data_IF_487543440828
#
_entry.id   IF_487543440828
#
_cell.length_a   1.000
_cell.length_b   1.000
_cell.length_c   1.000
_cell.angle_alpha   90.00
_cell.angle_beta   90.00
_cell.angle_gamma   90.00
#
_symmetry.space_group_name_H-M   'P 1'
#
loop_
_entity.id
_entity.type
_entity.pdbx_description
1 polymer ?
#
# COMPACT_ATOMS: atom_id res chain seq x y z
N UNK A 1 -4.62 26.32 -15.78
CA UNK A 1 -5.87 25.96 -14.89
C UNK A 1 -5.87 26.31 -13.56
N UNK A 2 -6.58 26.45 -12.40
CA UNK A 2 -6.77 26.61 -11.35
C UNK A 2 -6.39 25.71 -10.24
N UNK A 3 -4.88 25.88 -9.40
CA UNK A 3 -4.67 24.72 -8.89
C UNK A 3 -5.94 25.02 -6.89
N UNK A 4 -6.24 26.11 -7.10
CA UNK A 4 -6.46 26.73 -6.11
C UNK A 4 -8.08 24.88 -5.18
N UNK A 5 -8.30 24.55 -6.29
CA UNK A 5 -8.86 23.49 -5.33
C UNK A 5 -7.90 22.16 -4.79
N UNK A 6 -6.60 22.55 -4.68
CA UNK A 6 -5.51 21.57 -4.27
C UNK A 6 -5.31 21.82 -2.66
N UNK A 7 -4.90 23.48 -2.51
CA UNK A 7 -4.74 24.30 -1.68
C UNK A 7 -5.97 24.78 -0.73
N UNK A 8 -6.83 23.85 -0.36
CA UNK A 8 -7.98 24.36 0.20
C UNK A 8 -7.88 23.89 1.59
N UNK A 9 -8.00 24.77 2.46
CA UNK A 9 -7.88 24.61 4.17
C UNK A 9 -8.24 23.29 4.95
N UNK A 10 -10.13 22.66 3.97
CA UNK A 10 -10.91 21.79 4.18
C UNK A 10 -10.21 20.24 3.79
N UNK A 11 -8.93 20.30 2.74
CA UNK A 11 -8.24 19.02 2.19
C UNK A 11 -7.31 18.67 3.59
N UNK A 12 -6.67 19.47 4.37
CA UNK A 12 -5.81 19.31 5.52
C UNK A 12 -6.87 19.07 7.07
N UNK A 13 -6.31 17.98 7.41
CA UNK A 13 -7.53 17.07 9.20
C UNK A 13 -6.11 17.87 10.22
N UNK A 14 -4.83 17.89 9.64
CA UNK A 14 -4.04 18.51 10.94
C UNK A 14 -3.34 19.99 10.48
N UNK A 15 -3.66 20.71 10.47
CA UNK A 15 -2.97 22.23 10.56
C UNK A 15 -2.23 22.03 11.03
N UNK A 16 -0.81 22.94 10.88
CA UNK A 16 0.30 23.16 11.71
C UNK A 16 -0.45 24.32 12.32
N UNK A 17 0.08 24.41 13.63
CA UNK A 17 -0.64 25.02 15.17
C UNK A 17 1.03 26.45 15.04
N UNK A 18 1.51 26.49 14.35
CA UNK A 18 2.50 26.99 14.11
C UNK A 18 2.95 27.97 12.95
N UNK A 19 3.03 29.76 12.85
CA UNK A 19 3.29 29.79 11.92
C UNK A 19 4.45 29.13 10.93
N UNK A 20 4.31 29.83 9.58
CA UNK A 20 5.68 29.27 8.86
C UNK A 20 6.45 29.53 9.11
N UNK A 21 7.54 29.00 9.15
CA UNK A 21 8.88 29.14 9.24
C UNK A 21 9.46 30.10 8.02
N UNK A 22 10.35 31.19 8.54
CA UNK A 22 10.69 31.84 7.07
C UNK A 22 12.13 31.23 6.24
N UNK A 23 11.78 29.89 6.42
CA UNK A 23 13.04 29.00 5.80
C UNK A 23 11.76 28.10 4.85
N UNK A 24 10.55 28.18 4.60
CA UNK A 24 9.48 27.28 3.79
C UNK A 24 9.82 27.16 2.26
N UNK A 25 10.54 25.96 2.33
CA UNK A 25 11.23 26.08 1.07
C UNK A 25 11.33 24.20 0.40
N UNK A 26 11.25 23.94 -1.16
CA UNK A 26 11.23 22.78 -0.93
C UNK A 26 12.81 22.47 -1.02
N UNK A 27 13.65 23.11 -0.96
CA UNK A 27 15.02 23.21 -0.69
C UNK A 27 15.09 22.97 1.02
N UNK A 28 14.25 23.54 1.82
CA UNK A 28 14.57 23.06 2.88
C UNK A 28 13.56 22.09 3.26
N UNK A 29 13.07 21.50 2.50
CA UNK A 29 12.18 19.55 2.71
C UNK A 29 13.04 19.27 2.02
N UNK A 30 14.03 19.31 1.38
CA UNK A 30 15.17 18.30 0.80
C UNK A 30 16.16 17.97 2.23
N UNK A 31 16.95 19.00 2.45
CA UNK A 31 18.17 18.92 3.31
C UNK A 31 16.96 18.89 4.86
N UNK A 32 15.94 18.79 5.09
CA UNK A 32 15.57 18.11 5.91
C UNK A 32 15.49 17.00 6.56
N UNK A 33 15.20 16.21 4.83
CA UNK A 33 15.32 14.44 4.88
C UNK A 33 16.15 14.07 4.64
N UNK A 34 17.22 14.86 4.01
CA UNK A 34 19.00 14.15 4.21
C UNK A 34 19.64 14.39 5.60
N UNK A 35 18.62 15.16 6.60
CA UNK A 35 19.67 14.82 7.93
C UNK A 35 20.12 14.49 8.39
N UNK A 36 21.42 13.77 9.20
CA UNK A 36 21.67 12.67 9.59
C UNK A 36 21.55 12.28 11.04
N UNK A 37 21.94 13.71 11.51
CA UNK A 37 22.33 13.73 13.14
C UNK A 37 21.41 13.21 13.63
N UNK A 38 19.61 13.33 13.81
CA UNK A 38 18.39 12.33 15.07
C UNK A 38 17.83 11.63 13.69
N UNK A 39 17.96 11.86 11.45
CA UNK A 39 17.03 10.99 10.87
C UNK A 39 15.62 12.14 11.37
N UNK A 40 15.16 11.84 9.97
CA UNK A 40 14.00 13.04 9.33
C UNK A 40 12.99 13.03 10.61
N UNK A 41 12.70 14.28 11.24
CA UNK A 41 11.33 14.76 11.58
C UNK A 41 9.91 14.49 10.96
N UNK A 42 9.49 14.14 11.02
CA UNK A 42 8.46 13.26 9.92
C UNK A 42 7.08 14.54 10.23
N UNK A 43 7.16 14.88 11.76
CA UNK A 43 6.25 15.70 12.00
C UNK A 43 6.39 17.09 11.39
N UNK A 44 7.68 17.87 11.74
CA UNK A 44 8.23 19.05 11.07
C UNK A 44 7.84 18.92 9.60
N UNK A 45 8.11 17.95 8.76
CA UNK A 45 8.32 17.74 7.45
C UNK A 45 6.54 17.58 6.84
N UNK A 46 5.62 17.12 7.47
CA UNK A 46 4.30 17.46 7.53
C UNK A 46 3.70 18.80 7.58
N UNK A 47 4.18 19.73 8.52
CA UNK A 47 4.56 20.70 8.49
C UNK A 47 4.36 21.95 7.48
N UNK A 48 5.85 21.36 6.86
CA UNK A 48 6.47 21.88 5.95
C UNK A 48 5.92 21.81 4.86
N UNK A 49 5.25 20.71 4.34
CA UNK A 49 4.35 20.20 3.25
C UNK A 49 2.97 20.89 3.40
N UNK A 50 2.25 21.59 4.25
CA UNK A 50 1.42 21.92 4.59
C UNK A 50 1.61 23.39 3.91
N UNK A 51 2.70 24.10 4.04
CA UNK A 51 2.70 25.42 4.00
C UNK A 51 2.93 25.50 2.45
N UNK A 52 3.70 24.73 1.81
CA UNK A 52 4.43 24.88 0.76
C UNK A 52 2.81 23.94 -0.52
N UNK A 53 2.31 23.26 0.14
CA UNK A 53 0.88 23.10 -0.53
C UNK A 53 0.36 24.12 -0.94
N UNK A 54 0.38 25.47 0.12
CA UNK A 54 -0.33 26.83 0.39
C UNK A 54 -0.04 27.83 -0.32
N UNK A 55 1.22 27.67 -0.52
CA UNK A 55 2.34 28.81 -1.49
C UNK A 55 1.94 29.00 -3.04
N UNK A 56 1.57 30.01 -3.30
CA UNK A 56 1.07 30.18 -4.62
C UNK A 56 2.24 29.96 -5.38
N UNK A 57 1.99 29.56 -6.55
CA UNK A 57 3.26 29.70 -7.66
C UNK A 57 4.05 28.07 -8.15
N UNK A 58 3.57 27.25 -7.46
CA UNK A 58 3.56 26.04 -7.79
C UNK A 58 2.20 25.49 -8.71
N UNK A 59 2.31 24.69 -9.68
CA UNK A 59 2.33 23.86 -11.04
C UNK A 59 1.08 22.61 -10.25
N UNK A 60 0.06 22.59 -10.91
CA UNK A 60 -1.09 21.49 -10.43
C UNK A 60 0.34 20.19 -10.54
N UNK A 61 1.25 19.07 -11.40
CA UNK A 61 1.80 18.24 -11.28
C UNK A 61 2.97 18.87 -10.02
N UNK A 62 3.49 19.91 -9.50
CA UNK A 62 4.08 19.85 -8.45
C UNK A 62 3.28 20.10 -7.05
N UNK A 63 2.26 20.25 -7.09
CA UNK A 63 1.37 20.24 -5.78
C UNK A 63 0.90 18.52 -5.65
N UNK A 64 0.62 18.05 -6.53
CA UNK A 64 0.08 16.72 -6.63
C UNK A 64 1.40 15.92 -5.72
N UNK A 65 2.51 16.02 -6.52
CA UNK A 65 3.55 15.68 -5.60
C UNK A 65 3.99 16.08 -4.64
N UNK A 66 3.84 16.91 -4.02
CA UNK A 66 3.70 17.24 -2.98
C UNK A 66 2.59 16.75 -1.54
N UNK A 67 1.54 16.86 -2.40
CA UNK A 67 0.66 15.65 -1.81
C UNK A 67 0.80 14.33 -1.41
N UNK A 68 1.57 13.37 -2.54
CA UNK A 68 2.11 11.98 -2.59
C UNK A 68 3.08 12.18 -1.18
N UNK A 69 4.28 12.90 -1.38
CA UNK A 69 5.17 13.31 -0.31
C UNK A 69 4.12 13.31 1.51
N UNK A 70 3.58 14.38 1.36
CA UNK A 70 2.54 14.62 2.94
C UNK A 70 1.81 13.21 3.02
N UNK A 71 1.34 12.33 1.89
CA UNK A 71 0.53 11.16 2.35
C UNK A 71 1.44 9.86 3.32
N UNK A 72 2.64 10.21 2.65
CA UNK A 72 3.57 9.04 2.99
C UNK A 72 4.00 9.47 4.28
N UNK A 73 4.29 10.92 4.43
CA UNK A 73 5.31 11.51 5.62
C UNK A 73 3.88 11.36 7.04
N UNK A 74 2.45 11.05 6.82
CA UNK A 74 2.22 10.37 7.67
C UNK A 74 1.95 9.10 7.89
N UNK A 75 2.02 8.07 6.89
CA UNK A 75 2.44 6.79 7.12
C UNK A 75 3.78 6.62 7.83
N UNK A 76 4.84 7.40 7.60
CA UNK A 76 5.99 7.45 8.30
C UNK A 76 5.45 7.85 9.87
N UNK A 77 4.78 8.63 10.26
CA UNK A 77 5.06 9.28 11.78
C UNK A 77 3.71 8.21 12.14
N UNK A 78 3.14 6.96 11.77
CA UNK A 78 2.72 6.57 12.66
C UNK A 78 0.57 7.23 12.83
N UNK A 79 0.76 8.49 11.90
CA UNK A 79 -1.00 8.80 11.64
C UNK A 79 -1.53 8.23 10.66
N UNK A 80 -1.90 6.91 10.17
CA UNK A 80 -3.04 6.00 9.14
C UNK A 80 -4.15 6.68 8.86
N UNK A 81 -4.71 7.25 10.37
CA UNK A 81 -6.08 7.20 10.04
C UNK A 81 -6.45 9.39 9.94
N UNK A 82 -4.88 10.08 9.61
CA UNK A 82 -4.66 11.21 9.14
C UNK A 82 -4.69 11.37 7.43
N UNK A 83 -3.62 10.45 7.55
CA UNK A 83 -3.56 9.67 6.07
C UNK A 83 -4.63 9.21 5.00
N UNK A 84 -5.78 8.37 5.70
CA UNK A 84 -6.88 7.69 4.79
C UNK A 84 -7.73 9.00 4.59
N UNK A 85 -7.94 10.30 6.22
CA UNK A 85 -8.83 11.14 5.86
C UNK A 85 -8.19 12.32 4.67
N UNK A 86 -6.82 12.55 4.72
CA UNK A 86 -6.28 13.69 4.00
C UNK A 86 -6.15 12.96 2.03
N UNK A 87 -6.25 11.64 2.44
CA UNK A 87 -6.49 10.87 0.62
C UNK A 87 -7.70 10.85 0.63
N UNK A 88 -8.90 10.88 1.25
CA UNK A 88 -10.18 10.45 0.72
C UNK A 88 -10.52 12.25 0.51
N UNK A 89 -10.48 13.15 1.26
CA UNK A 89 -10.32 14.31 0.56
C UNK A 89 -9.49 14.82 -0.56
N UNK A 90 -8.12 14.40 -1.24
CA UNK A 90 -7.89 14.38 -1.95
C UNK A 90 -8.42 14.00 -2.69
N UNK A 91 -8.79 13.06 -2.74
CA UNK A 91 -9.53 12.38 -4.15
C UNK A 91 -10.89 12.41 -4.71
N UNK A 92 -11.30 13.28 -3.52
CA UNK A 92 -12.68 13.69 -3.64
C UNK A 92 -12.31 15.15 -4.91
N UNK A 93 -11.20 15.64 -4.10
CA UNK A 93 -11.11 17.27 -4.66
C UNK A 93 -10.54 16.98 -6.47
N UNK A 94 -9.94 15.93 -6.37
CA UNK A 94 -9.52 15.62 -7.98
C UNK A 94 -10.59 14.94 -8.60
N UNK A 95 -11.76 14.27 -8.17
CA UNK A 95 -12.63 13.55 -9.09
C UNK A 95 -13.84 14.87 -9.45
N UNK A 96 -14.43 15.42 -8.19
CA UNK A 96 -15.38 16.27 -8.58
C UNK A 96 -14.63 17.75 -9.59
N UNK A 97 -13.06 17.82 -9.31
CA UNK A 97 -12.52 18.84 -10.53
C UNK A 97 -12.47 18.06 -11.56
N UNK A 98 -12.34 16.87 -11.87
CA UNK A 98 -12.79 16.54 -13.29
C UNK A 98 -14.14 16.42 -13.83
N UNK A 99 -15.16 15.93 -12.63
CA UNK A 99 -16.59 15.46 -13.06
C UNK A 99 -17.29 16.82 -11.97
N UNK A 100 -17.38 17.79 -12.71
CA UNK A 100 -18.08 19.18 -12.45
C UNK A 100 -19.68 18.49 -12.24
N UNK A 101 -20.35 19.11 -11.05
CA UNK A 101 -21.47 18.45 -10.75
C UNK A 101 -21.65 16.78 -10.26
N UNK A 102 -21.02 15.99 -10.22
CA UNK A 102 -20.69 14.67 -9.65
C UNK A 102 -21.92 15.04 -8.34
N UNK A 103 -22.92 13.86 -8.64
CA UNK A 103 -23.50 13.71 -7.15
C UNK A 103 -23.34 12.86 -6.26
N UNK A 104 -22.94 13.10 -4.69
CA UNK A 104 -22.54 12.11 -3.69
C UNK A 104 -22.90 10.67 -3.67
N UNK A 105 -21.57 9.55 -3.59
CA UNK A 105 -22.49 8.54 -4.53
C UNK A 105 -23.14 7.87 -3.18
N UNK A 106 -22.87 8.72 -1.93
CA UNK A 106 -23.69 8.18 -0.69
C UNK A 106 -25.31 8.70 -0.85
N UNK A 107 -25.73 9.76 -1.56
CA UNK A 107 -26.88 10.58 -1.63
C UNK A 107 -28.20 9.55 -3.07
N UNK A 108 -27.50 8.14 -3.02
CA UNK A 108 -28.75 7.43 -3.66
C UNK A 108 -28.88 5.98 -2.89
N UNK A 109 -30.09 6.94 -1.91
CA UNK A 109 -31.43 5.99 -1.11
C UNK A 109 -31.98 7.13 -0.68
N UNK A 110 -33.20 7.63 -1.13
CA UNK A 110 -34.73 7.43 -1.02
C UNK A 110 -35.21 8.51 -2.47
N UNK A 111 -34.78 7.78 -3.18
CA UNK A 111 -35.86 7.71 -4.90
C UNK A 111 -36.83 6.43 -4.73
N UNK A 112 -37.70 6.71 -4.02
CA UNK A 112 -39.18 6.68 -4.16
C UNK A 112 -39.46 5.32 -5.10
N UNK A 113 -40.13 3.87 -4.63
CA UNK A 113 -40.74 3.09 -4.87
C UNK A 113 -42.34 3.27 -4.06
N UNK A 114 -42.71 4.54 -4.89
CA UNK A 114 -44.10 4.36 -4.40
C UNK A 114 -45.18 4.94 -5.18
N UNK A 115 -45.25 3.96 -6.12
CA UNK A 115 -46.61 4.33 -6.52
C UNK A 115 -47.95 3.91 -5.74
N UNK A 116 -49.04 5.11 -5.72
CA UNK A 116 -50.64 4.88 -5.59
C UNK A 116 -50.50 5.47 -4.02
N UNK A 117 -51.21 6.37 -4.07
CA UNK A 117 -52.30 7.31 -3.91
C UNK A 117 -53.00 7.78 -2.27
N UNK A 118 -53.00 9.13 -2.28
CA UNK A 118 -54.02 9.80 -1.54
C UNK A 118 -53.76 10.07 0.25
N UNK A 119 -54.11 11.70 -0.17
CA UNK A 119 -53.75 12.92 0.45
C UNK A 119 -53.91 12.59 2.21
N UNK A 120 -52.74 13.10 2.96
CA UNK A 120 -53.61 13.75 4.24
C UNK A 120 -52.45 14.86 4.55
N UNK A 121 -52.56 16.15 5.13
CA UNK A 121 -51.84 16.59 5.76
C UNK A 121 -51.06 16.10 7.34
N UNK A 122 -49.93 15.67 7.19
CA UNK A 122 -49.37 15.86 8.78
C UNK A 122 -47.95 16.43 8.63
N UNK A 123 -47.63 17.59 9.26
CA UNK A 123 -46.70 18.60 10.02
C UNK A 123 -45.74 17.18 10.62
N UNK A 124 -45.04 16.33 10.35
CA UNK A 124 -43.92 15.97 11.12
C UNK A 124 -42.36 16.14 11.45
N UNK A 125 -41.89 16.93 12.13
CA UNK A 125 -40.97 16.79 12.25
C UNK A 125 -39.97 15.18 11.91
N UNK A 126 -39.62 14.80 11.02
CA UNK A 126 -38.81 13.82 10.86
C UNK A 126 -37.53 14.56 11.04
N UNK A 127 -37.04 14.39 13.19
CA UNK A 127 -35.88 14.56 13.29
C UNK A 127 -34.60 13.75 12.51
N UNK A 128 -33.49 14.79 11.71
CA UNK A 128 -32.65 14.15 11.04
C UNK A 128 -31.70 13.11 12.45
N UNK A 129 -31.38 12.30 12.01
CA UNK A 129 -31.04 11.66 12.42
C UNK A 129 -29.39 11.81 12.32
N UNK A 130 -28.68 12.44 13.07
CA UNK A 130 -27.47 12.99 13.09
C UNK A 130 -26.76 11.55 12.77
N UNK A 131 -26.53 11.00 11.50
CA UNK A 131 -25.02 10.00 11.56
C UNK A 131 -23.85 10.95 11.16
N UNK A 132 -23.20 10.84 12.28
CA UNK A 132 -21.88 11.22 12.32
C UNK A 132 -21.47 11.86 10.84
N UNK A 133 -20.97 12.79 10.41
CA UNK A 133 -20.81 13.75 9.25
C UNK A 133 -19.57 12.49 8.32
N UNK A 134 -19.91 11.63 7.46
CA UNK A 134 -19.03 10.84 7.02
C UNK A 134 -18.83 11.64 5.42
N UNK A 135 -17.59 12.16 5.54
CA UNK A 135 -17.34 12.44 3.81
C UNK A 135 -17.34 10.92 2.75
N UNK A 136 -18.11 11.83 1.62
CA UNK A 136 -18.24 10.46 0.92
C UNK A 136 -17.16 10.46 0.45
N UNK A 137 -17.08 8.88 0.17
CA UNK A 137 -15.83 8.50 -0.98
C UNK A 137 -15.67 8.04 -2.34
N UNK A 138 -15.50 9.19 -3.02
CA UNK A 138 -15.95 9.40 -4.83
C UNK A 138 -14.74 7.98 -5.45
N UNK A 139 -15.55 7.86 -6.27
CA UNK A 139 -14.29 6.75 -7.13
C UNK A 139 -13.26 7.71 -7.52
N UNK A 140 -11.63 6.48 -7.89
CA UNK A 140 -10.57 7.33 -8.48
C UNK A 140 -11.01 8.11 -9.50
N UNK A 141 -10.45 9.20 -9.90
CA UNK A 141 -10.38 10.23 -10.83
C UNK A 141 -9.71 9.68 -12.00
N UNK A 142 -10.70 9.59 -13.02
CA UNK A 142 -10.27 9.20 -14.37
C UNK A 142 -8.93 9.52 -15.07
N UNK A 143 -8.26 10.21 -14.41
CA UNK A 143 -6.71 11.52 -15.03
C UNK A 143 -6.92 11.33 -16.32
N UNK A 144 -7.95 11.83 -16.65
CA UNK A 144 -7.93 12.39 -18.21
C UNK A 144 -6.84 12.75 -18.87
N UNK A 145 -5.87 13.64 -18.16
CA UNK A 145 -4.69 14.63 -18.41
C UNK A 145 -3.45 13.57 -18.28
N UNK A 146 -3.78 12.88 -17.85
CA UNK A 146 -2.60 11.92 -16.95
C UNK A 146 -1.51 12.99 -16.26
N UNK A 147 -2.28 13.55 -15.62
CA UNK A 147 -1.46 14.89 -14.58
C UNK A 147 -1.16 14.01 -13.27
N UNK A 148 -1.56 12.73 -12.76
CA UNK A 148 -1.47 12.30 -11.81
C UNK A 148 -1.13 10.50 -11.78
N UNK A 149 0.28 11.02 -10.96
CA UNK A 149 0.72 9.55 -11.32
C UNK A 149 0.58 8.55 -10.35
N UNK A 150 0.97 7.66 -11.48
CA UNK A 150 0.63 5.96 -10.57
C UNK A 150 0.71 5.59 -9.14
N UNK A 151 1.46 5.91 -8.70
CA UNK A 151 2.04 5.80 -7.35
C UNK A 151 1.38 6.95 -6.57
N UNK A 152 1.38 7.67 -6.96
CA UNK A 152 -0.21 8.39 -6.05
C UNK A 152 -1.80 8.08 -6.23
N UNK A 153 -2.31 7.71 -7.42
CA UNK A 153 -3.36 6.46 -7.60
C UNK A 153 -3.27 5.61 -6.63
N UNK A 154 -2.35 4.99 -6.88
CA UNK A 154 -1.96 4.17 -5.82
C UNK A 154 -2.32 4.32 -4.43
N UNK A 155 -1.61 5.09 -4.21
CA UNK A 155 -1.49 5.29 -2.75
C UNK A 155 -2.81 5.72 -2.08
N UNK A 156 -3.22 6.77 -3.19
CA UNK A 156 -4.88 7.29 -2.34
C UNK A 156 -5.87 6.28 -2.63
N UNK A 157 -5.57 5.16 -3.77
CA UNK A 157 -6.59 3.78 -3.47
C UNK A 157 -6.09 2.85 -2.23
N UNK A 158 -5.29 3.14 -1.96
CA UNK A 158 -5.24 2.08 -0.61
C UNK A 158 -5.14 3.12 0.51
N UNK A 159 -5.67 3.80 0.43
CA UNK A 159 -5.97 4.59 1.59
C UNK A 159 -7.05 5.48 1.99
N UNK A 160 -8.18 5.76 0.80
CA UNK A 160 -9.18 6.25 0.75
C UNK A 160 -10.28 5.08 1.09
N UNK A 161 -10.08 3.56 0.73
CA UNK A 161 -10.56 2.65 1.09
C UNK A 161 -10.16 1.68 2.02
N UNK A 162 -11.01 0.94 2.86
CA UNK A 162 -10.59 -0.38 3.18
C UNK A 162 -10.32 -1.32 2.56
N UNK A 163 -9.69 -2.59 2.27
CA UNK A 163 -9.52 -3.53 0.99
C UNK A 163 -11.02 -4.18 1.08
N UNK A 164 -11.92 -3.82 0.06
CA UNK A 164 -13.30 -4.80 -0.24
C UNK A 164 -13.46 -5.24 -1.17
N UNK A 165 -14.21 -5.74 -2.14
CA UNK A 165 -14.10 -6.51 -3.24
C UNK A 165 -14.54 -5.71 -4.44
N UNK A 166 -15.41 -4.28 -3.97
CA UNK A 166 -15.39 -3.20 -5.33
C UNK A 166 -14.03 -2.49 -5.27
N UNK A 167 -13.24 -2.64 -4.84
CA UNK A 167 -11.91 -1.76 -4.72
C UNK A 167 -11.13 -3.12 -6.12
N UNK A 168 -11.30 -4.08 -6.32
CA UNK A 168 -11.13 -5.06 -7.21
C UNK A 168 -11.69 -4.43 -8.67
N UNK A 169 -13.00 -3.43 -9.00
CA UNK A 169 -13.16 -2.78 -9.77
C UNK A 169 -12.76 -1.85 -10.27
N UNK A 170 -11.74 -0.99 -9.08
CA UNK A 170 -11.10 0.29 -9.27
C UNK A 170 -9.78 -0.07 -9.75
N UNK A 171 -9.11 -1.22 -9.10
CA UNK A 171 -7.58 -1.79 -9.69
C UNK A 171 -8.04 -2.29 -11.26
N UNK A 172 -8.83 -2.98 -11.62
CA UNK A 172 -9.35 -3.15 -12.81
C UNK A 172 -9.12 -1.69 -13.81
N UNK A 173 -9.89 -0.96 -13.55
CA UNK A 173 -10.11 0.50 -14.01
C UNK A 173 -8.59 0.86 -14.51
N UNK A 174 -7.60 0.92 -13.00
CA UNK A 174 -6.44 1.12 -13.36
C UNK A 174 -5.57 0.77 -14.32
N UNK A 175 -5.66 -0.75 -13.94
CA UNK A 175 -5.02 -1.85 -15.40
C UNK A 175 -5.50 -0.90 -16.49
N UNK A 176 -6.52 -0.79 -16.51
CA UNK A 176 -6.73 -0.34 -18.49
C UNK A 176 -6.49 0.76 -18.57
N UNK A 177 -6.12 1.88 -17.79
CA UNK A 177 -5.55 3.31 -17.92
C UNK A 177 -4.32 3.22 -18.21
N UNK A 178 -3.22 1.88 -17.64
CA UNK A 178 -2.10 2.08 -17.57
C UNK A 178 -1.62 1.26 -19.12
N UNK A 179 -2.24 0.60 -19.51
CA UNK A 179 -2.36 -0.60 -20.81
C UNK A 179 -2.48 0.76 -22.29
N UNK A 180 -3.47 1.41 -21.75
CA UNK A 180 -3.48 2.59 -22.67
C UNK A 180 -2.09 3.51 -22.81
N UNK A 181 -1.60 3.56 -21.67
CA UNK A 181 -0.64 5.12 -21.96
C UNK A 181 0.65 4.63 -22.06
N UNK A 182 0.78 3.12 -21.88
CA UNK A 182 2.03 2.71 -22.53
C UNK A 182 3.15 2.74 -21.94
N UNK A 183 3.32 2.77 -20.58
CA UNK A 183 4.28 2.86 -20.23
C UNK A 183 6.10 2.21 -19.88
N UNK A 184 6.99 2.11 -20.33
CA UNK A 184 8.24 1.41 -20.09
C UNK A 184 8.37 0.73 -18.93
N UNK A 185 8.11 1.29 -17.67
CA UNK A 185 7.81 0.48 -16.42
C UNK A 185 5.95 -0.44 -16.74
N UNK A 186 5.67 -0.40 -17.51
CA UNK A 186 4.19 -1.01 -17.39
C UNK A 186 4.19 -2.46 -16.77
N UNK A 187 5.09 -3.14 -17.32
CA UNK A 187 5.00 -4.57 -16.48
C UNK A 187 5.59 -4.77 -14.98
N UNK A 188 6.13 -4.04 -14.53
CA UNK A 188 6.34 -4.16 -12.72
C UNK A 188 4.94 -3.53 -12.42
N UNK A 189 4.58 -2.39 -12.59
CA UNK A 189 3.22 -1.69 -12.66
C UNK A 189 2.21 -2.56 -12.34
N UNK A 190 1.83 -3.57 -13.54
CA UNK A 190 0.91 -4.31 -13.61
C UNK A 190 1.06 -5.86 -12.65
N UNK A 191 2.26 -6.18 -12.62
CA UNK A 191 2.53 -6.87 -11.41
C UNK A 191 2.56 -6.85 -9.76
N UNK A 192 2.59 -5.36 -9.38
CA UNK A 192 2.21 -4.96 -8.21
C UNK A 192 0.51 -4.81 -8.52
N UNK A 193 -0.32 -4.20 -9.25
CA UNK A 193 -1.36 -4.43 -9.15
C UNK A 193 -2.36 -5.61 -8.83
N UNK A 194 -1.56 -6.65 -9.45
CA UNK A 194 -1.69 -8.31 -9.09
C UNK A 194 -1.62 -8.39 -7.75
N UNK A 195 -0.83 -7.78 -6.91
CA UNK A 195 -0.41 -8.01 -5.43
C UNK A 195 -1.35 -7.17 -4.78
N UNK A 196 -2.14 -6.15 -5.30
CA UNK A 196 -3.16 -5.25 -4.59
C UNK A 196 -4.75 -6.17 -4.61
N UNK A 197 -4.82 -6.99 -6.18
CA UNK A 197 -6.08 -7.53 -6.23
C UNK A 197 -6.06 -9.00 -4.81
N UNK A 198 -4.48 -9.86 -4.77
CA UNK A 198 -4.19 -10.45 -4.00
C UNK A 198 -4.18 -10.15 -1.66
N UNK A 199 -3.75 -8.97 -1.91
CA UNK A 199 -3.90 -8.38 -0.42
C UNK A 199 -5.34 -8.42 -0.23
N UNK A 200 -6.80 -7.83 -0.96
CA UNK A 200 -7.99 -7.25 -1.44
C UNK A 200 -8.85 -8.81 -0.90
N UNK A 201 -8.43 -9.79 -1.73
CA UNK A 201 -8.60 -11.13 -1.83
C UNK A 201 -8.60 -11.99 -0.39
N UNK A 202 -7.01 -11.62 0.20
CA UNK A 202 -6.61 -12.56 1.28
C UNK A 202 -7.21 -11.47 2.72
N UNK A 203 -7.68 -10.16 2.33
CA UNK A 203 -8.04 -9.84 3.63
C UNK A 203 -9.29 -9.99 3.86
N UNK A 204 -10.28 -9.87 2.53
CA UNK A 204 -11.77 -10.11 2.80
C UNK A 204 -12.17 -11.79 2.97
N UNK A 205 -10.81 -12.44 3.00
CA UNK A 205 -11.07 -14.01 3.01
C UNK A 205 -11.78 -14.89 1.85
N UNK A 206 -12.17 -14.29 1.15
CA UNK A 206 -12.27 -14.49 -0.21
C UNK A 206 -11.10 -16.17 -1.23
N UNK A 207 -10.53 -16.84 -0.40
CA UNK A 207 -9.25 -17.62 -0.45
C UNK A 207 -9.70 -18.24 -1.75
N UNK A 208 -10.74 -19.14 -2.14
CA UNK A 208 -11.54 -19.93 -3.40
C UNK A 208 -11.06 -18.95 -4.64
N UNK A 209 -11.18 -17.92 -5.03
CA UNK A 209 -11.26 -17.03 -5.47
C UNK A 209 -9.73 -16.45 -5.72
N UNK A 210 -9.06 -15.76 -4.61
CA UNK A 210 -7.63 -15.63 -4.78
C UNK A 210 -7.25 -17.14 -5.12
N UNK A 211 -7.34 -18.60 -4.66
CA UNK A 211 -6.74 -19.96 -5.31
C UNK A 211 -6.59 -20.06 -6.85
N UNK A 212 -7.97 -19.51 -7.26
CA UNK A 212 -8.25 -19.46 -8.59
C UNK A 212 -7.59 -18.61 -9.13
N UNK A 213 -7.52 -17.45 -8.77
CA UNK A 213 -6.60 -16.35 -9.48
C UNK A 213 -4.81 -16.74 -9.85
N UNK A 214 -4.28 -17.35 -8.75
CA UNK A 214 -3.17 -17.20 -8.66
C UNK A 214 -2.43 -18.79 -8.95
N UNK A 215 -3.56 -19.55 -8.92
CA UNK A 215 -3.99 -20.36 -10.01
C UNK A 215 -3.54 -20.56 -11.38
N UNK A 216 -4.43 -19.77 -12.04
CA UNK A 216 -4.71 -19.09 -13.46
C UNK A 216 -3.58 -18.17 -13.94
N UNK A 217 -3.09 -17.41 -12.89
CA UNK A 217 -1.93 -16.30 -13.18
C UNK A 217 -0.70 -17.48 -13.36
N UNK A 218 -0.10 -18.60 -12.69
CA UNK A 218 0.83 -19.09 -12.22
C UNK A 218 0.76 -19.77 -13.60
N UNK A 219 -0.40 -20.32 -14.58
CA UNK A 219 -0.45 -21.38 -16.09
C UNK A 219 0.02 -20.24 -17.04
N UNK A 220 -0.84 -18.85 -16.93
CA UNK A 220 0.09 -17.64 -17.79
C UNK A 220 1.68 -17.35 -17.70
N UNK A 221 2.12 -17.70 -16.68
CA UNK A 221 2.99 -17.18 -16.41
C UNK A 221 4.14 -18.74 -17.08
N UNK A 222 3.71 -19.94 -16.42
CA UNK A 222 4.26 -21.02 -17.17
C UNK A 222 4.51 -21.23 -18.91
N UNK A 223 3.28 -20.54 -19.72
CA UNK A 223 3.12 -20.46 -20.80
C UNK A 223 4.12 -19.28 -21.90
N UNK A 224 4.87 -18.33 -20.78
CA UNK A 224 5.84 -17.48 -21.43
C UNK A 224 6.86 -18.21 -22.21
N UNK A 225 7.51 -18.13 -23.14
CA UNK A 225 8.49 -18.10 -24.11
C UNK A 225 9.94 -17.56 -23.42
N UNK A 226 10.77 -18.40 -23.05
CA UNK A 226 11.96 -17.30 -22.35
C UNK A 226 11.49 -16.08 -21.69
N UNK A 227 10.85 -16.47 -20.59
CA UNK A 227 10.86 -15.45 -19.66
C UNK A 227 12.04 -14.55 -18.83
N UNK A 228 11.64 -13.88 -18.81
CA UNK A 228 13.12 -13.03 -17.84
C UNK A 228 12.88 -13.30 -16.61
N UNK A 229 14.23 -12.34 -16.07
CA UNK A 229 14.40 -12.49 -14.93
C UNK A 229 13.12 -12.32 -13.87
N UNK A 230 12.05 -11.41 -14.12
CA UNK A 230 10.99 -10.52 -13.19
C UNK A 230 10.02 -11.32 -13.60
N UNK A 231 9.89 -11.89 -14.53
CA UNK A 231 8.75 -13.21 -14.39
C UNK A 231 8.88 -14.00 -14.02
N UNK A 232 10.39 -14.86 -14.11
CA UNK A 232 10.66 -15.65 -13.22
C UNK A 232 10.44 -16.06 -12.04
N UNK A 233 10.70 -14.72 -11.05
CA UNK A 233 10.57 -14.22 -9.73
C UNK A 233 9.41 -13.88 -10.04
N UNK A 234 8.72 -13.34 -10.53
CA UNK A 234 6.87 -13.89 -10.34
C UNK A 234 5.80 -14.97 -10.38
N UNK A 235 6.77 -15.83 -11.13
CA UNK A 235 6.15 -17.03 -10.87
C UNK A 235 6.70 -18.19 -9.48
N UNK A 236 7.66 -17.75 -8.89
CA UNK A 236 8.18 -18.08 -7.46
C UNK A 236 7.11 -17.64 -6.81
N UNK A 237 6.94 -16.21 -6.54
CA UNK A 237 6.05 -15.42 -5.57
C UNK A 237 4.65 -15.71 -5.92
N UNK A 238 3.94 -16.22 -7.32
CA UNK A 238 2.90 -16.82 -7.32
C UNK A 238 2.90 -17.94 -7.03
N UNK A 239 3.63 -19.29 -6.84
CA UNK A 239 4.12 -20.51 -6.89
C UNK A 239 3.93 -20.50 -5.30
N UNK A 240 4.37 -19.37 -4.36
CA UNK A 240 4.49 -19.30 -3.19
C UNK A 240 3.32 -18.94 -2.35
N UNK A 241 2.67 -17.94 -3.23
CA UNK A 241 1.65 -17.62 -2.48
C UNK A 241 0.07 -18.67 -2.76
N UNK A 242 0.48 -19.60 -3.69
CA UNK A 242 -0.29 -20.72 -4.20
C UNK A 242 -0.46 -21.81 -3.25
N UNK A 243 1.09 -22.18 -2.44
CA UNK A 243 0.99 -23.07 -1.51
C UNK A 243 0.84 -22.34 0.13
N UNK A 244 0.70 -21.42 0.38
CA UNK A 244 0.18 -20.98 1.35
C UNK A 244 -1.30 -20.53 1.80
N UNK A 245 -1.84 -20.22 0.40
CA UNK A 245 -3.21 -20.15 0.73
C UNK A 245 -4.08 -21.32 0.22
N UNK A 246 -3.76 -22.45 -0.42
CA UNK A 246 -4.20 -23.66 -0.42
C UNK A 246 -3.68 -24.34 0.88
N UNK A 247 -3.03 -24.34 1.53
CA UNK A 247 -2.62 -24.58 3.30
C UNK A 247 -3.72 -23.67 3.84
N UNK A 248 -3.97 -22.44 3.64
CA UNK A 248 -4.74 -22.04 4.46
C UNK A 248 -6.71 -22.23 4.12
N UNK A 249 -6.95 -22.46 3.17
CA UNK A 249 -7.87 -23.52 2.36
C UNK A 249 -8.20 -24.64 3.54
N UNK A 250 -7.10 -25.27 3.03
CA UNK A 250 -7.37 -27.01 4.03
C UNK A 250 -7.28 -26.89 5.27
N UNK A 251 -6.33 -25.60 5.66
CA UNK A 251 -6.22 -25.66 7.63
C UNK A 251 -8.08 -25.19 7.91
N UNK A 252 -8.44 -24.47 7.00
CA UNK A 252 -9.67 -23.75 7.77
C UNK A 252 -10.64 -24.58 7.12
N UNK A 253 -10.84 -26.26 6.12
CA UNK A 253 -11.78 -27.11 6.61
C UNK A 253 -11.28 -28.25 7.45
N UNK A 254 -10.27 -28.05 7.67
CA UNK A 254 -9.95 -29.48 8.92
C UNK A 254 -10.73 -29.08 9.89
N UNK A 255 -11.00 -27.63 9.88
CA UNK A 255 -11.51 -27.29 11.41
C UNK A 255 -13.49 -27.72 11.81
N UNK A 256 -13.92 -27.36 9.78
CA UNK A 256 -15.00 -28.20 9.71
C UNK A 256 -15.18 -29.73 9.41
N UNK A 257 -14.03 -30.21 9.20
CA UNK A 257 -13.87 -32.08 8.67
C UNK A 257 -12.63 -32.44 9.62
N UNK A 258 -12.64 -33.15 10.91
CA UNK A 258 -11.33 -33.30 11.60
C UNK A 258 -10.23 -34.27 11.32
N UNK A 259 -10.73 -35.12 9.43
CA UNK A 259 -9.91 -35.96 9.46
C UNK A 259 -8.99 -35.84 8.39
N UNK A 260 -8.73 -34.54 8.13
CA UNK A 260 -8.84 -33.82 6.91
C UNK A 260 -6.53 -33.84 7.40
N UNK A 261 -5.83 -34.17 6.88
CA UNK A 261 -4.38 -34.54 7.22
C UNK A 261 -3.93 -32.97 5.75
N UNK A 262 -3.55 -31.99 6.40
CA UNK A 262 -3.83 -30.94 5.73
C UNK A 262 -2.20 -30.98 5.21
N UNK A 263 -1.06 -31.35 5.63
CA UNK A 263 0.56 -31.91 5.43
C UNK A 263 0.65 -32.89 4.46
N UNK A 264 -0.38 -33.87 4.48
CA UNK A 264 -0.17 -34.97 3.55
C UNK A 264 -1.11 -34.58 2.23
N UNK A 265 -1.88 -33.60 2.09
CA UNK A 265 -2.56 -33.12 1.21
C UNK A 265 -1.29 -31.90 0.36
N UNK A 266 -0.79 -31.21 0.86
CA UNK A 266 0.11 -30.45 0.60
C UNK A 266 1.47 -30.75 -0.19
N UNK A 267 2.35 -31.45 1.10
CA UNK A 267 3.42 -31.57 0.99
C UNK A 267 4.09 -32.29 -0.09
N UNK A 268 3.15 -33.41 -0.97
CA UNK A 268 3.20 -34.35 -1.91
C UNK A 268 2.88 -33.45 -3.03
N UNK A 269 2.00 -32.60 -2.97
CA UNK A 269 1.75 -31.85 -4.46
C UNK A 269 2.52 -31.02 -4.66
N UNK A 270 2.64 -30.29 -3.50
CA UNK A 270 3.94 -28.86 -4.41
C UNK A 270 5.59 -29.01 -3.63
N UNK A 271 5.95 -30.08 -3.23
CA UNK A 271 7.74 -30.25 -3.27
C UNK A 271 8.45 -29.87 -4.52
N UNK A 272 7.84 -30.85 -5.35
CA UNK A 272 8.98 -30.36 -6.47
C UNK A 272 8.63 -29.01 -6.75
N UNK A 273 7.43 -28.69 -6.80
CA UNK A 273 7.61 -27.04 -7.24
C UNK A 273 8.04 -26.07 -5.93
N UNK A 274 7.84 -26.35 -5.33
CA UNK A 274 8.76 -25.70 -4.26
C UNK A 274 10.23 -25.79 -4.19
N UNK A 275 10.84 -26.72 -4.45
CA UNK A 275 12.37 -27.23 -4.82
C UNK A 275 12.39 -26.07 -6.08
N UNK A 276 12.11 -26.17 -6.94
CA UNK A 276 12.52 -25.71 -8.45
C UNK A 276 12.11 -24.47 -8.91
N UNK A 277 10.67 -24.17 -8.21
CA UNK A 277 9.94 -22.56 -8.79
C UNK A 277 10.55 -21.38 -7.67
N UNK A 278 10.70 -22.41 -5.90
CA UNK A 278 10.44 -21.39 -5.23
C UNK A 278 11.79 -20.90 -5.14
N UNK A 279 12.01 -19.35 -5.62
CA UNK A 279 13.51 -18.90 -5.19
C UNK A 279 14.04 -18.10 -4.12
N UNK A 280 15.11 -18.17 -3.62
CA UNK A 280 15.66 -17.99 -2.23
C UNK A 280 15.05 -16.82 -2.23
N UNK A 281 15.86 -15.39 -3.37
CA UNK A 281 14.63 -14.31 -2.52
C UNK A 281 13.21 -14.61 -2.29
N UNK A 282 12.95 -15.08 -2.66
CA UNK A 282 10.96 -15.42 -2.65
C UNK A 282 11.11 -15.86 -1.01
N UNK A 283 11.89 -17.01 -0.81
CA UNK A 283 11.78 -17.71 0.68
C UNK A 283 12.27 -16.77 1.57
N UNK A 284 13.21 -16.05 1.72
CA UNK A 284 14.10 -15.24 2.25
C UNK A 284 13.26 -13.46 2.53
N UNK A 285 11.82 -13.18 1.35
CA UNK A 285 11.01 -12.15 1.61
C UNK A 285 9.59 -12.67 2.93
N UNK A 286 9.57 -13.96 2.93
CA UNK A 286 8.80 -14.54 3.91
C UNK A 286 9.38 -14.62 5.06
N UNK A 287 10.45 -15.19 5.21
CA UNK A 287 11.20 -15.35 6.52
C UNK A 287 11.48 -14.13 7.04
N UNK A 288 12.28 -12.88 6.44
CA UNK A 288 12.45 -11.59 6.67
C UNK A 288 11.27 -11.18 7.70
N UNK A 289 10.00 -11.16 6.84
CA UNK A 289 8.61 -10.50 7.55
C UNK A 289 8.15 -11.42 8.85
N UNK A 290 8.62 -12.70 8.37
CA UNK A 290 8.52 -13.41 10.00
C UNK A 290 9.46 -13.00 11.19
N UNK A 291 10.50 -13.04 10.56
CA UNK A 291 11.31 -12.05 11.77
C UNK A 291 11.07 -10.87 12.44
N UNK A 292 10.61 -9.69 11.70
CA UNK A 292 10.31 -9.00 11.67
C UNK A 292 8.82 -8.48 12.50
N UNK A 293 7.85 -9.18 11.68
CA UNK A 293 6.68 -8.83 12.36
C UNK A 293 6.46 -9.89 13.18
N UNK A 294 5.46 -9.77 14.76
CA UNK A 294 5.22 -10.10 15.70
C UNK A 294 3.82 -11.14 14.80
N UNK A 295 3.74 -12.39 15.22
CA UNK A 295 1.93 -12.83 14.79
C UNK A 295 1.55 -12.42 15.88
N UNK A 296 0.50 -11.49 15.87
CA UNK A 296 -0.74 -10.72 16.29
C UNK A 296 -1.45 -12.06 17.08
N UNK A 297 -0.72 -12.78 18.11
CA UNK A 297 -2.32 -14.49 18.22
C UNK A 297 -3.12 -13.02 19.46
N UNK A 298 -4.26 -13.24 19.48
CA UNK A 298 -4.56 -12.45 20.86
C UNK A 298 -4.77 -13.32 21.93
N UNK A 299 -3.53 -12.93 22.66
CA UNK A 299 -3.47 -13.44 23.82
C UNK A 299 -4.70 -13.08 25.28
N UNK A 300 -5.20 -13.68 25.58
CA UNK A 300 -5.54 -13.37 26.34
C UNK A 300 -4.90 -12.64 28.02
N UNK A 301 -4.32 -11.91 27.97
CA UNK A 301 -3.46 -11.89 29.37
C UNK A 301 -2.10 -10.58 28.62
N UNK A 302 -1.91 -9.62 28.68
CA UNK A 302 -0.32 -9.11 28.92
C UNK A 302 -0.83 -7.65 28.91
N UNK A 303 -0.56 -7.11 30.34
CA UNK A 303 0.01 -5.69 30.58
C UNK A 303 0.81 -5.25 29.54
N UNK A 304 0.44 -4.24 29.24
CA UNK A 304 1.94 -2.96 27.76
C UNK A 304 3.08 -3.09 28.27
N UNK A 305 4.13 -3.88 28.35
CA UNK A 305 5.29 -3.49 28.18
C UNK A 305 6.04 -3.51 26.62
N UNK A 306 6.71 -2.13 26.30
CA UNK A 306 6.70 -1.87 25.00
C UNK A 306 8.59 -2.76 24.89
N UNK A 307 8.57 -3.37 24.81
CA UNK A 307 9.96 -4.21 24.05
C UNK A 307 9.73 -5.71 23.50
N UNK A 308 10.49 -5.72 21.96
CA UNK A 308 10.12 -6.68 21.29
C UNK A 308 11.34 -7.85 21.73
N UNK A 309 11.01 -8.38 22.59
CA UNK A 309 11.79 -10.05 22.95
C UNK A 309 11.20 -11.31 21.51
N UNK A 310 12.31 -10.76 20.66
CA UNK A 310 11.99 -11.75 19.53
C UNK A 310 12.66 -12.87 19.70
N UNK A 311 12.88 -13.89 20.57
CA UNK A 311 13.07 -15.26 20.19
C UNK A 311 14.14 -15.28 19.35
N UNK A 312 15.81 -15.05 19.37
CA UNK A 312 16.41 -15.30 18.32
C UNK A 312 16.88 -16.80 17.55
N UNK A 313 15.74 -17.16 17.33
CA UNK A 313 16.04 -18.39 15.95
C UNK A 313 16.50 -17.99 15.02
N UNK A 314 17.82 -17.92 14.28
CA UNK A 314 18.62 -17.01 12.59
C UNK A 314 18.07 -18.63 12.10
N UNK A 315 17.09 -18.72 11.28
CA UNK A 315 17.13 -19.77 10.41
C UNK A 315 17.29 -19.21 8.65
N UNK A 316 18.06 -20.12 8.43
CA UNK A 316 18.64 -19.61 7.19
C UNK A 316 17.94 -19.67 5.90
N UNK A 317 17.25 -20.87 5.94
CA UNK A 317 16.26 -21.09 5.22
C UNK A 317 14.68 -21.81 5.46
N UNK A 318 13.81 -21.82 4.26
CA UNK A 318 12.28 -22.45 5.23
C UNK A 318 12.06 -23.69 4.15
N UNK A 319 12.15 -24.82 4.68
CA UNK A 319 11.67 -26.18 3.99
C UNK A 319 10.11 -25.94 4.18
N UNK A 320 9.73 -27.02 2.69
CA UNK A 320 7.82 -27.29 2.57
C UNK A 320 7.41 -27.37 3.79
N UNK A 321 7.90 -28.19 4.52
CA UNK A 321 7.19 -29.17 5.61
C UNK A 321 6.90 -27.77 6.55
N UNK A 322 8.32 -26.93 7.23
CA UNK A 322 8.14 -26.25 8.35
C UNK A 322 7.43 -24.92 7.50
N UNK A 323 7.18 -24.49 6.88
CA UNK A 323 5.98 -23.77 5.95
C UNK A 323 4.42 -23.92 6.32
N UNK A 324 4.34 -25.09 5.70
CA UNK A 324 3.17 -25.72 5.84
C UNK A 324 2.68 -25.78 7.26
N UNK A 325 3.42 -26.27 8.43
CA UNK A 325 3.23 -26.26 9.40
C UNK A 325 3.17 -24.57 9.77
N UNK A 326 4.09 -23.65 10.03
CA UNK A 326 4.27 -22.33 10.06
C UNK A 326 2.59 -21.53 9.55
N UNK A 327 2.09 -22.59 8.67
CA UNK A 327 1.08 -21.64 8.44
C UNK A 327 -0.57 -22.98 8.98
N UNK A 328 -0.12 -23.66 9.62
CA UNK A 328 -1.19 -24.28 10.19
C UNK A 328 -1.09 -23.74 11.51
N UNK A 329 -0.12 -23.53 12.30
CA UNK A 329 0.11 -23.09 13.49
C UNK A 329 -0.26 -21.83 13.23
N UNK A 330 -0.62 -20.98 12.32
CA UNK A 330 -0.89 -19.48 12.32
C UNK A 330 0.36 -18.59 12.83
N UNK A 331 1.30 -18.97 12.92
CA UNK A 331 2.50 -17.76 12.89
C UNK A 331 2.16 -17.37 11.72
N UNK A 332 2.52 -17.90 9.91
CA UNK A 332 2.51 -17.36 8.86
C UNK A 332 0.50 -15.90 8.79
N UNK A 333 0.58 -14.91 9.62
CA UNK A 333 -0.56 -14.63 9.43
C UNK A 333 -0.64 -13.84 7.95
N UNK A 334 -2.07 -13.33 7.96
CA UNK A 334 -2.26 -11.88 6.85
C UNK A 334 -1.31 -10.87 6.92
N UNK A 335 -1.17 -9.96 8.08
CA UNK A 335 -0.23 -9.30 8.39
C UNK A 335 1.01 -9.39 7.40
N UNK A 336 1.81 -10.59 7.91
CA UNK A 336 3.07 -10.82 7.25
C UNK A 336 3.12 -11.19 5.94
N UNK A 337 2.15 -12.25 5.25
CA UNK A 337 1.66 -12.43 4.23
C UNK A 337 1.65 -11.10 3.02
N UNK A 338 0.42 -9.42 3.52
CA UNK A 338 0.95 -8.15 3.08
C UNK A 338 2.57 -7.81 3.35
N UNK A 339 2.90 -7.75 4.25
CA UNK A 339 4.02 -7.43 3.69
C UNK A 339 5.55 -8.03 3.47
N UNK A 340 5.22 -9.22 3.36
CA UNK A 340 6.11 -9.93 2.05
C UNK A 340 5.58 -9.27 0.44
N UNK A 341 4.29 -9.35 0.60
CA UNK A 341 3.87 -8.59 -0.92
C UNK A 341 4.97 -7.03 -0.92
N UNK A 342 4.53 -6.68 0.33
CA UNK A 342 5.04 -5.06 -0.03
C UNK A 342 6.35 -5.07 -0.15
N UNK A 343 7.38 -5.80 0.41
CA UNK A 343 8.53 -6.25 -0.11
C UNK A 343 8.99 -5.97 -1.25
N UNK A 344 8.25 -7.38 -1.97
CA UNK A 344 8.45 -7.32 -3.32
C UNK A 344 8.01 -6.48 -4.55
N UNK A 345 6.87 -6.06 -4.38
CA UNK A 345 6.11 -4.51 -4.65
C UNK A 345 7.23 -3.06 -4.88
N UNK A 346 8.08 -3.05 -3.21
CA UNK A 346 9.10 -2.03 -3.35
C UNK A 346 10.58 -2.58 -4.13
N UNK A 347 10.50 -3.86 -4.32
CA UNK A 347 11.72 -3.97 -5.06
C UNK A 347 11.39 -4.20 -7.12
N UNK A 348 10.53 -4.46 -6.62
CA UNK A 348 9.98 -3.97 -8.34
C UNK A 348 9.78 -2.61 -8.57
N UNK A 349 9.69 -1.76 -7.49
CA UNK A 349 9.59 -0.02 -7.88
C UNK A 349 10.52 0.42 -7.87
N UNK A 350 11.76 -0.21 -7.02
CA UNK A 350 12.98 0.40 -6.56
C UNK A 350 14.09 -0.97 -6.26
N UNK A 351 14.88 -0.65 -7.55
CA UNK A 351 15.95 -2.05 -7.79
C UNK A 351 17.24 -1.54 -6.72
N UNK A 352 17.31 -0.97 -5.99
CA UNK A 352 18.42 -0.77 -5.36
C UNK A 352 17.63 -0.99 -3.65
N UNK A 353 16.58 -1.69 -3.61
CA UNK A 353 16.64 -2.28 -1.95
C UNK A 353 16.60 -4.16 -2.29
N UNK A 354 17.16 -4.02 -1.59
CA UNK A 354 17.82 -5.80 -1.27
C UNK A 354 17.67 -6.60 -0.36
N UNK A 355 17.72 -7.95 -0.21
CA UNK A 355 17.66 -8.25 1.30
C UNK A 355 18.89 -9.12 0.80
N UNK A 356 19.50 -8.51 2.46
CA UNK A 356 20.67 -9.27 2.40
C UNK A 356 20.79 -10.04 4.04
N UNK A 357 21.58 -10.91 4.42
CA UNK A 357 21.74 -11.64 5.50
C UNK A 357 23.05 -10.86 6.64
N UNK A 358 22.92 -10.28 7.40
CA UNK A 358 23.72 -9.76 8.39
C UNK A 358 24.62 -10.50 8.71
N UNK A 359 25.61 -10.06 9.46
CA UNK A 359 26.41 -10.72 10.00
C UNK A 359 26.18 -11.92 11.22
N UNK A 360 24.84 -11.44 12.22
CA UNK A 360 23.98 -12.32 12.73
C UNK A 360 23.07 -13.16 12.42
N UNK A 361 23.09 -13.31 10.64
CA UNK A 361 22.45 -14.09 10.12
C UNK A 361 21.06 -14.04 9.80
N UNK A 362 20.38 -12.47 10.62
CA UNK A 362 19.33 -12.35 10.40
C UNK A 362 19.06 -11.42 9.00
N UNK A 363 18.52 -11.57 8.21
CA UNK A 363 17.58 -11.34 7.14
C UNK A 363 17.75 -9.64 7.63
N UNK A 364 18.45 -9.00 6.71
CA UNK A 364 17.90 -7.17 6.89
C UNK A 364 17.57 -7.08 5.41
N UNK A 365 16.85 -6.10 5.16
CA UNK A 365 16.07 -5.27 3.96
C UNK A 365 16.51 -4.09 4.02
N UNK A 366 17.48 -3.66 3.15
CA UNK A 366 18.11 -2.70 3.08
C UNK A 366 18.14 -1.69 1.65
N UNK A 367 18.00 -0.19 1.95
CA UNK A 367 18.29 0.09 0.79
C UNK A 367 19.58 0.82 0.07
N UNK A 368 20.39 -0.07 -1.01
CA UNK A 368 21.28 0.60 -1.07
C UNK A 368 21.81 1.38 -2.28
N UNK A 369 20.79 2.92 -2.07
CA UNK A 369 20.76 4.10 -2.74
C UNK A 369 22.24 4.63 -2.26
N UNK A 370 23.39 4.77 -3.38
CA UNK A 370 24.60 5.69 -3.08
C UNK A 370 23.89 7.01 -2.42
N UNK A 371 24.22 8.06 -1.80
CA UNK A 371 24.17 9.01 -1.48
C UNK A 371 24.49 9.42 -2.65
N UNK A 372 23.11 10.53 -2.83
CA UNK A 372 23.38 11.12 -4.20
C UNK A 372 24.20 12.57 -3.37
N UNK A 373 25.12 12.76 -3.55
CA UNK A 373 26.61 13.11 -3.69
C UNK A 373 26.75 14.44 -3.95
N UNK A 374 25.15 15.28 -4.15
CA UNK A 374 24.77 16.81 -4.22
C UNK A 374 25.32 17.54 -3.37
N UNK A 375 26.26 18.61 -3.74
CA UNK A 375 26.66 19.71 -2.60
C UNK A 375 25.73 20.65 -2.57
N UNK A 376 25.85 21.00 -1.33
CA UNK A 376 24.77 22.45 -1.41
C UNK A 376 24.42 23.24 -2.14
N UNK A 377 25.65 23.50 -2.49
CA UNK A 377 25.89 24.59 -4.00
C UNK A 377 24.84 24.01 -4.84
N UNK A 378 25.24 22.67 -5.12
CA UNK A 378 24.53 22.25 -6.60
C UNK A 378 22.91 22.51 -6.00
N UNK A 379 22.49 22.16 -5.32
CA UNK A 379 21.11 21.92 -4.56
C UNK A 379 20.24 23.22 -4.19
N UNK A 380 21.33 24.88 -4.70
CA UNK A 380 20.47 25.80 -5.24
C UNK A 380 20.33 25.91 -6.61
N UNK A 381 21.16 25.53 -7.04
CA UNK A 381 20.94 25.47 -8.23
C UNK A 381 19.88 24.73 -9.14
N UNK A 382 19.45 23.51 -7.98
CA UNK A 382 18.16 23.10 -8.79
C UNK A 382 16.97 23.86 -8.94
N UNK A 383 15.66 23.53 -10.36
CA UNK A 383 14.50 24.06 -9.93
C UNK A 383 13.57 23.10 -8.85
N UNK A 384 12.62 23.58 -8.87
CA UNK A 384 11.31 22.57 -8.48
C UNK A 384 11.38 21.42 -8.34
N UNK A 385 11.32 20.89 -9.57
CA UNK A 385 10.73 19.87 -10.26
C UNK A 385 11.94 18.72 -9.58
N UNK A 386 13.07 19.38 -9.74
CA UNK A 386 14.43 18.45 -9.41
C UNK A 386 14.31 18.00 -7.80
N UNK A 387 14.09 19.50 -7.46
CA UNK A 387 14.22 19.40 -6.16
C UNK A 387 13.10 18.57 -5.54
N UNK A 388 12.02 18.35 -6.05
CA UNK A 388 10.99 17.44 -5.43
C UNK A 388 10.99 15.89 -5.97
N UNK A 389 12.08 15.31 -7.32
CA UNK A 389 12.70 14.54 -7.46
C UNK A 389 13.36 13.64 -6.54
N UNK A 390 14.27 14.80 -5.58
CA UNK A 390 15.31 14.19 -4.49
C UNK A 390 14.44 14.44 -3.64
N UNK A 391 13.56 15.02 -3.35
CA UNK A 391 12.76 15.08 -1.89
C UNK A 391 12.24 13.56 -1.97
N UNK A 392 11.54 12.69 -3.05
CA UNK A 392 10.37 11.57 -3.22
C UNK A 392 11.54 10.73 -2.87
N UNK A 393 13.21 10.51 -3.88
CA UNK A 393 13.91 9.56 -3.92
C UNK A 393 14.63 9.31 -2.25
N UNK A 394 14.65 10.46 -1.86
CA UNK A 394 15.07 10.26 0.05
C UNK A 394 14.10 10.03 0.41
N UNK A 395 12.94 10.67 0.73
CA UNK A 395 11.71 10.16 1.01
C UNK A 395 11.62 8.43 1.40
N UNK A 396 11.00 8.22 -0.43
CA UNK A 396 10.70 6.74 -0.60
C UNK A 396 12.27 5.48 -0.25
N UNK A 397 13.24 5.99 -0.38
CA UNK A 397 14.52 5.48 0.52
C UNK A 397 14.06 4.90 2.14
N UNK A 398 12.97 5.61 2.74
CA UNK A 398 13.18 5.14 4.05
C UNK A 398 11.42 4.23 3.93
N UNK A 399 11.32 3.15 3.00
CA UNK A 399 10.15 2.44 2.99
C UNK A 399 10.60 0.99 3.20
N UNK A 400 11.66 0.73 3.31
CA UNK A 400 12.29 -0.56 4.40
C UNK A 400 12.20 -0.75 5.73
N UNK A 401 12.44 0.33 6.03
CA UNK A 401 12.06 0.82 7.85
C UNK A 401 9.87 0.81 8.28
N UNK A 402 9.11 0.98 6.85
CA UNK A 402 7.79 0.80 7.22
C UNK A 402 6.82 -0.16 5.85
N UNK A 403 7.67 -1.30 5.75
CA UNK A 403 6.90 -2.18 4.57
C UNK A 403 5.78 -2.83 4.98
N UNK A 404 5.65 -3.17 6.42
CA UNK A 404 4.01 -3.20 6.70
C UNK A 404 3.14 -2.19 6.57
N UNK A 405 3.30 -0.59 6.26
CA UNK A 405 2.44 0.17 6.35
C UNK A 405 2.27 0.52 4.70
N UNK A 406 2.80 -0.28 3.61
CA UNK A 406 2.51 -0.10 2.19
C UNK A 406 1.06 -0.17 1.76
N UNK A 407 0.45 -1.32 2.00
CA UNK A 407 -0.68 -1.29 2.51
C UNK A 407 -1.87 -0.61 2.86
N UNK A 408 -1.45 0.71 3.62
CA UNK A 408 -2.27 1.35 4.62
C UNK A 408 -3.16 0.74 5.08
N UNK A 409 -3.09 -0.52 6.29
CA UNK A 409 -3.34 -1.74 6.89
C UNK A 409 -3.57 -1.52 8.16
N UNK A 410 -2.62 -0.96 8.86
CA UNK A 410 -1.93 -0.79 10.28
C UNK A 410 -2.90 -0.39 11.21
#
# INVERSE_FOLDING_TARGET
>A
MSTQHLSQDSLFVCPPTSPPSSNTSILHLVKSLQSESIGPNYASLLDQTYHLIRHPGFSQSQLLRLWHLRLVLHLFNNRLNYAKKEAINLNNALYLHENNNAVPPNSASLATSDSASTTASATTNVSRLNTNNLTPIYPLPKNNWALIDYDLLILLLRLKSLPNLNLINEIYKLNYQLRLKSSSELKHKLINLSYDIVVVLLITKNYLSLLNYLINLRQELKLLPNPDEHYQQYLSNVTLLIIIVETLVLNLRRKSTPDTNVEELVIPKYKDSYESEVQPFTKNSLLHSMQTLQPTIPSQDSEITETPAASVYVKQDITLEELVDSVINGSVTTRIICSTLGLWELCNIFPHFKLESSEDGKLQFLSRKEKSDVSEEQLQEFDHDQLLDLAYADLNNHWYKYIYKIYGLE
#
